data_IF_467111904090
#
_entry.id   IF_467111904090
#
_cell.length_a   1.000
_cell.length_b   1.000
_cell.length_c   1.000
_cell.angle_alpha   90.00
_cell.angle_beta   90.00
_cell.angle_gamma   90.00
#
_symmetry.space_group_name_H-M   'P 1'
#
loop_
_entity.id
_entity.type
_entity.pdbx_description
1 polymer ?
#
# COMPACT_ATOMS: atom_id res chain seq x y z
N UNK A 1 2.75 -10.58 12.20
CA UNK A 1 3.31 -10.20 11.31
C UNK A 1 2.43 -9.20 11.43
N UNK A 2 3.86 -8.13 11.05
CA UNK A 2 3.10 -6.40 10.85
C UNK A 2 2.75 -6.12 12.32
N UNK A 3 3.62 -5.82 12.95
CA UNK A 3 3.31 -4.72 14.39
C UNK A 3 3.13 -3.60 14.04
N UNK A 4 1.96 -3.13 14.74
CA UNK A 4 0.76 -1.76 14.57
C UNK A 4 2.22 -0.51 15.52
N UNK A 5 2.59 -0.88 16.46
CA UNK A 5 3.47 -0.52 16.92
C UNK A 5 4.87 -0.57 17.11
N UNK A 6 5.19 -0.99 15.52
CA UNK A 6 6.70 -1.56 15.73
C UNK A 6 7.04 -0.37 14.71
N UNK A 7 8.14 0.11 14.00
CA UNK A 7 8.67 0.50 13.40
C UNK A 7 8.39 0.38 11.97
N UNK A 8 7.82 1.86 10.96
CA UNK A 8 8.02 1.53 9.85
C UNK A 8 9.21 1.96 8.73
N UNK A 9 9.16 0.90 7.97
CA UNK A 9 10.78 1.02 7.07
C UNK A 9 9.92 2.06 5.46
N UNK A 10 10.82 2.63 4.92
CA UNK A 10 10.60 3.12 3.70
C UNK A 10 11.71 2.85 2.79
N UNK A 11 12.45 2.29 1.44
CA UNK A 11 13.60 2.21 1.01
C UNK A 11 13.31 3.82 0.32
N UNK A 12 14.53 4.02 -0.23
CA UNK A 12 14.93 5.38 -1.07
C UNK A 12 13.70 5.65 -1.97
N UNK A 13 14.07 4.32 -3.04
CA UNK A 13 12.89 4.74 -4.45
C UNK A 13 11.45 5.04 -3.74
N UNK A 14 10.76 4.08 -2.99
CA UNK A 14 9.80 4.61 -2.16
C UNK A 14 9.54 6.35 -1.41
N UNK A 15 10.70 6.54 -1.00
CA UNK A 15 10.54 8.11 0.03
C UNK A 15 10.61 9.17 -1.48
N UNK A 16 11.04 8.88 -2.58
CA UNK A 16 11.60 9.83 -3.24
C UNK A 16 10.47 9.86 -4.33
N UNK A 17 9.79 8.76 -4.84
CA UNK A 17 8.54 8.45 -5.73
C UNK A 17 7.23 8.46 -5.25
N UNK A 18 7.36 7.91 -4.06
CA UNK A 18 5.60 7.45 -3.95
C UNK A 18 5.36 8.92 -2.45
N UNK A 19 3.98 9.69 -3.25
CA UNK A 19 3.59 10.71 -2.21
C UNK A 19 3.63 10.02 -0.87
N UNK A 20 3.83 10.97 0.93
CA UNK A 20 3.66 10.16 1.96
C UNK A 20 1.63 10.38 2.28
N UNK A 21 1.36 10.58 1.80
CA UNK A 21 0.00 10.30 1.79
C UNK A 21 -0.34 9.04 1.20
N UNK A 22 0.49 8.74 -0.06
CA UNK A 22 0.11 7.31 0.13
C UNK A 22 0.89 6.18 0.41
N UNK A 23 1.74 6.96 0.97
CA UNK A 23 3.02 5.76 1.91
C UNK A 23 1.83 5.38 3.02
N UNK A 24 1.30 6.48 3.57
CA UNK A 24 0.42 6.23 5.35
C UNK A 24 -0.93 5.49 4.75
N UNK A 25 -1.46 5.73 3.79
CA UNK A 25 -2.48 4.71 3.05
C UNK A 25 -1.95 3.44 2.84
N UNK A 26 -1.39 3.11 2.53
CA UNK A 26 -1.11 1.79 1.89
C UNK A 26 -0.80 0.74 3.87
N UNK A 27 0.02 1.77 4.77
CA UNK A 27 0.06 1.34 6.00
C UNK A 27 -1.00 1.25 7.03
N UNK A 28 -1.84 2.09 6.29
CA UNK A 28 -3.10 2.31 7.36
C UNK A 28 -4.20 0.80 7.11
N UNK A 29 -4.11 0.84 5.62
CA UNK A 29 -4.70 -0.77 5.15
C UNK A 29 -4.26 -1.77 5.75
N UNK A 30 -2.95 -2.08 6.34
CA UNK A 30 -2.54 -3.28 6.37
C UNK A 30 -2.94 -2.95 8.32
N UNK A 31 -2.75 -2.23 8.65
CA UNK A 31 -3.22 -1.61 10.12
C UNK A 31 -4.92 -1.84 10.37
N UNK A 32 -5.80 -1.93 9.13
CA UNK A 32 -7.16 -2.18 8.81
C UNK A 32 -7.45 -3.66 8.70
N UNK A 33 -6.74 -3.80 8.40
CA UNK A 33 -6.61 -5.59 7.88
C UNK A 33 -5.98 -6.67 9.43
N UNK A 34 -4.94 -6.16 10.20
CA UNK A 34 -4.59 -6.25 11.30
C UNK A 34 -5.65 -6.75 12.39
N UNK A 35 -6.35 -5.60 12.31
CA UNK A 35 -7.54 -5.47 13.30
C UNK A 35 -9.01 -6.43 12.84
N UNK A 36 -8.83 -6.60 11.47
CA UNK A 36 -9.80 -7.77 11.04
C UNK A 36 -9.84 -9.36 11.96
N UNK A 37 -10.75 -9.35 13.04
CA UNK A 37 -10.77 -10.97 13.67
C UNK A 37 -10.65 -12.00 11.88
N UNK A 38 -9.58 -13.33 12.37
CA UNK A 38 -9.64 -14.10 11.15
C UNK A 38 -9.15 -13.40 9.90
N UNK A 39 -8.37 -12.85 9.86
CA UNK A 39 -7.26 -12.56 8.84
C UNK A 39 -6.01 -12.83 9.33
N UNK A 40 -5.46 -13.87 8.70
CA UNK A 40 -3.62 -14.09 9.10
C UNK A 40 -3.10 -13.36 7.68
N UNK A 41 -2.34 -12.29 8.01
CA UNK A 41 -1.71 -11.34 7.29
C UNK A 41 -0.51 -12.09 7.00
N UNK A 42 0.43 -12.79 6.10
CA UNK A 42 1.51 -13.02 5.68
C UNK A 42 2.25 -11.67 5.83
N UNK A 43 3.69 -12.16 5.28
CA UNK A 43 5.16 -11.15 5.77
C UNK A 43 5.02 -10.36 4.30
N UNK A 44 4.24 -10.74 3.25
CA UNK A 44 4.27 -9.83 1.80
C UNK A 44 2.66 -8.96 1.39
N UNK A 45 2.81 -8.10 1.61
CA UNK A 45 1.52 -7.05 1.24
C UNK A 45 1.81 -6.34 0.12
N UNK A 46 0.98 -6.86 -1.08
CA UNK A 46 0.85 -6.40 -2.44
C UNK A 46 0.19 -5.19 -2.58
N UNK A 47 0.26 -3.83 -3.19
CA UNK A 47 -0.66 -2.96 -3.76
C UNK A 47 -0.56 -2.64 -5.23
N UNK A 48 -1.31 -2.73 -5.54
CA UNK A 48 -1.38 -2.11 -7.23
C UNK A 48 -2.37 -0.83 -7.15
N UNK A 49 -1.98 0.06 -8.23
CA UNK A 49 -3.00 1.52 -8.16
C UNK A 49 -3.27 1.31 -9.57
N UNK A 50 -4.48 1.74 -9.80
CA UNK A 50 -4.71 2.35 -10.76
C UNK A 50 -5.80 3.42 -10.77
N UNK A 51 -5.10 4.35 -11.42
CA UNK A 51 -5.50 6.11 -11.34
C UNK A 51 -6.11 6.02 -12.92
N UNK A 52 -7.76 6.75 -12.39
CA UNK A 52 -8.67 7.19 -12.90
C UNK A 52 -8.68 8.73 -12.87
N UNK A 53 -8.50 9.51 -14.06
CA UNK A 53 -8.15 10.89 -14.30
C UNK A 53 -9.60 11.64 -14.26
N UNK A 54 -10.54 10.85 -15.19
CA UNK A 54 -12.04 11.21 -15.40
C UNK A 54 -12.82 11.40 -14.23
N UNK A 55 -12.47 10.08 -13.34
CA UNK A 55 -13.52 9.99 -11.86
C UNK A 55 -12.97 10.77 -11.04
N UNK A 56 -11.32 10.81 -11.59
CA UNK A 56 -10.92 11.65 -10.27
C UNK A 56 -10.10 10.74 -9.07
N UNK A 57 -9.91 9.77 -9.21
CA UNK A 57 -10.00 8.78 -8.74
C UNK A 57 -8.66 8.15 -8.79
N UNK A 58 -8.11 7.47 -7.66
CA UNK A 58 -6.72 6.17 -7.84
C UNK A 58 -8.06 4.86 -6.97
N UNK A 59 -8.13 4.04 -7.54
CA UNK A 59 -8.13 2.73 -6.80
C UNK A 59 -6.95 2.24 -6.23
N UNK A 60 -6.88 1.41 -5.15
CA UNK A 60 -5.61 0.67 -4.35
C UNK A 60 -6.49 -0.69 -4.28
N UNK A 61 -5.35 -1.71 -5.00
CA UNK A 61 -5.93 -2.81 -4.82
C UNK A 61 -4.71 -3.59 -3.44
N UNK A 62 -5.48 -3.88 -2.58
CA UNK A 62 -4.60 -4.24 -1.61
C UNK A 62 -4.77 -6.08 -1.88
N UNK A 63 -4.02 -6.97 -1.77
CA UNK A 63 -3.84 -8.34 -1.98
C UNK A 63 -2.55 -9.05 -1.05
N UNK A 64 -2.56 -9.99 -0.58
CA UNK A 64 -1.82 -10.82 -0.05
C UNK A 64 -2.12 -12.35 -0.71
N UNK A 65 -1.41 -13.26 -0.72
CA UNK A 65 -1.19 -14.46 -1.40
C UNK A 65 -1.08 -15.82 -0.81
N UNK A 66 -0.88 -15.82 0.63
CA UNK A 66 -1.30 -16.94 1.43
C UNK A 66 -1.43 -16.51 3.08
N UNK A 67 -2.90 -16.88 3.37
CA UNK A 67 -3.80 -16.99 3.07
C UNK A 67 -4.20 -15.79 2.16
N UNK A 68 -4.68 -16.13 0.67
CA UNK A 68 -4.78 -15.30 -0.09
C UNK A 68 -6.07 -14.38 -0.06
N UNK A 69 -6.36 -13.05 -0.29
CA UNK A 69 -7.32 -12.38 -0.38
C UNK A 69 -6.76 -11.09 -1.35
N UNK A 70 -8.04 -10.42 -1.55
CA UNK A 70 -8.05 -8.98 -2.89
C UNK A 70 -9.29 -7.94 -1.98
N UNK A 71 -8.74 -6.78 -1.72
CA UNK A 71 -9.37 -6.29 -1.70
C UNK A 71 -9.33 -4.61 -2.45
N UNK A 72 -10.20 -4.12 -2.10
CA UNK A 72 -10.60 -2.71 -3.38
C UNK A 72 -10.60 -1.67 -2.34
N UNK A 73 -10.13 -0.80 -2.77
CA UNK A 73 -10.34 0.46 -1.79
C UNK A 73 -10.02 1.93 -3.28
N UNK A 74 -10.96 3.43 -2.83
CA UNK A 74 -10.86 4.07 -3.73
C UNK A 74 -10.58 5.55 -2.78
N UNK A 75 -9.37 5.68 -3.27
CA UNK A 75 -9.30 7.62 -2.78
C UNK A 75 -9.57 8.05 -3.93
N UNK A 76 -9.41 9.92 -3.89
CA UNK A 76 -9.84 11.09 -4.40
C UNK A 76 -8.11 11.33 -4.58
N UNK A 77 -8.41 11.95 -5.95
CA UNK A 77 -6.79 12.74 -6.30
C UNK A 77 -6.74 14.00 -5.87
N UNK A 78 -6.01 14.34 -4.28
CA UNK A 78 -5.50 15.45 -4.18
C UNK A 78 -4.55 16.41 -4.46
N UNK A 79 -3.95 16.83 -4.53
CA UNK A 79 -3.00 17.97 -5.01
C UNK A 79 -1.55 17.31 -4.69
N UNK A 80 -1.68 16.44 -3.60
CA UNK A 80 0.00 15.64 -3.55
C UNK A 80 -0.14 14.18 -4.21
N UNK A 81 -1.03 13.80 -4.45
CA UNK A 81 -1.45 12.50 -5.51
C UNK A 81 -1.31 13.11 -7.10
N UNK A 82 -1.45 14.63 -7.82
CA UNK A 82 -1.25 15.20 -8.99
C UNK A 82 -0.78 14.04 -9.50
N UNK A 83 0.48 13.87 -9.94
CA UNK A 83 1.65 12.99 -10.13
C UNK A 83 1.84 12.00 -9.91
N UNK A 84 1.06 11.30 -8.68
CA UNK A 84 1.16 10.04 -8.79
C UNK A 84 0.81 8.63 -10.27
N UNK A 85 2.23 8.04 -9.90
CA UNK A 85 2.34 7.25 -11.30
C UNK A 85 2.89 5.73 -10.90
N UNK A 86 3.17 5.44 -9.50
CA UNK A 86 3.41 4.23 -9.04
C UNK A 86 1.88 2.94 -9.52
N UNK A 87 3.04 1.87 -10.29
CA UNK A 87 1.69 1.08 -10.42
C UNK A 87 1.74 -0.24 -9.57
N UNK A 88 2.75 -0.38 -8.57
CA UNK A 88 2.72 -1.25 -7.74
C UNK A 88 3.56 -0.95 -6.62
N UNK A 89 3.39 -1.25 -5.37
CA UNK A 89 4.33 -1.62 -4.30
C UNK A 89 4.55 -2.79 -3.48
N UNK A 90 5.35 -2.81 -2.96
CA UNK A 90 5.50 -4.21 -1.80
C UNK A 90 5.71 -3.79 -0.24
N UNK A 91 5.02 -4.53 0.14
CA UNK A 91 5.63 -4.23 1.82
C UNK A 91 6.16 -5.45 2.87
N UNK A 92 7.25 -5.81 2.73
CA UNK A 92 7.64 -6.80 3.19
C UNK A 92 8.27 -6.92 4.73
N UNK A 93 7.33 -7.23 5.87
CA UNK A 93 7.67 -6.94 7.22
C UNK A 93 7.12 -5.41 7.17
N UNK A 94 8.32 -5.05 8.00
CA UNK A 94 7.57 -3.89 8.26
C UNK A 94 8.18 -2.55 7.09
N UNK A 95 8.82 -2.97 6.12
CA UNK A 95 8.93 -2.32 4.83
C UNK A 95 8.59 -1.82 3.96
N UNK A 96 8.38 -0.35 3.44
CA UNK A 96 7.90 -0.56 1.74
C UNK A 96 8.53 -0.57 1.33
N UNK A 97 8.77 -0.83 0.06
CA UNK A 97 9.61 -1.16 -1.17
C UNK A 97 8.94 -0.98 -2.85
N UNK A 98 10.09 -0.46 -3.51
CA UNK A 98 9.35 -0.75 -5.47
C UNK A 98 9.71 -1.84 -5.50
N UNK A 99 8.61 -2.97 -6.41
CA UNK A 99 9.24 -4.20 -6.55
C UNK A 99 10.39 -3.96 -7.89
N UNK A 100 10.97 -3.16 -8.17
CA UNK A 100 12.67 -3.30 -8.92
C UNK A 100 13.52 -2.87 -7.98
N UNK A 101 13.07 -2.98 -6.55
CA UNK A 101 14.15 -2.31 -5.27
C UNK A 101 14.86 -3.94 -4.88
N UNK A 102 13.78 -5.29 -5.66
CA UNK A 102 14.24 -6.27 -4.95
C UNK A 102 14.85 -7.38 -5.95
#
# INVERSE_FOLDING_TARGET
>A
MFDTQGNRYITRGVYEQVPKEMQQRCFQLIDEKVKQADVQLDYLQIFEFNRDDQRGTITIIHRQEEPFFIDYHECRITEALTNFQIKKLWVIDETMLLPEEY
#
